data_IF_426153913501
#
_entry.id   IF_426153913501
#
_cell.length_a   1.000
_cell.length_b   1.000
_cell.length_c   1.000
_cell.angle_alpha   90.00
_cell.angle_beta   90.00
_cell.angle_gamma   90.00
#
_symmetry.space_group_name_H-M   'P 1'
#
loop_
_entity.id
_entity.type
_entity.pdbx_description
1 polymer ?
#
# COMPACT_ATOMS: atom_id res chain seq x y z
N UNK A 1 -14.05 18.92 -13.21
CA UNK A 1 -12.80 19.14 -13.65
C UNK A 1 -12.06 20.62 -13.30
N UNK A 2 -11.35 20.89 -12.89
CA UNK A 2 -10.40 21.97 -12.50
C UNK A 2 -9.44 22.48 -13.58
N UNK A 3 -9.66 23.77 -13.84
CA UNK A 3 -8.24 24.31 -14.65
C UNK A 3 -8.39 26.13 -14.41
N UNK A 4 -6.64 26.12 -14.35
CA UNK A 4 -6.22 27.12 -13.94
C UNK A 4 -5.88 27.95 -14.95
N UNK A 5 -6.10 29.43 -15.70
CA UNK A 5 -5.34 30.11 -16.77
C UNK A 5 -4.85 31.84 -16.53
N UNK A 6 -4.00 31.52 -17.01
CA UNK A 6 -3.18 33.29 -16.17
C UNK A 6 -3.35 34.40 -17.87
N UNK A 7 -4.32 35.34 -17.78
CA UNK A 7 -4.54 35.96 -18.68
C UNK A 7 -4.29 36.97 -18.29
N UNK A 8 -3.41 37.91 -18.97
CA UNK A 8 -2.62 39.58 -18.87
C UNK A 8 -2.29 39.49 -17.32
N UNK A 9 -1.62 37.98 -16.41
CA UNK A 9 -1.45 38.18 -15.23
C UNK A 9 -2.63 38.19 -13.84
N UNK A 10 -3.54 38.13 -15.01
CA UNK A 10 -4.77 37.43 -13.82
C UNK A 10 -4.91 36.22 -13.80
N UNK A 11 -4.89 35.23 -12.73
CA UNK A 11 -5.46 34.03 -12.49
C UNK A 11 -7.28 34.13 -12.44
N UNK A 12 -7.20 32.91 -13.43
CA UNK A 12 -8.82 32.79 -13.57
C UNK A 12 -9.03 31.12 -13.45
N UNK A 13 -9.45 30.87 -12.45
CA UNK A 13 -10.21 29.35 -12.19
C UNK A 13 -11.17 29.09 -12.31
N UNK A 14 -11.23 27.91 -12.93
CA UNK A 14 -12.94 27.55 -13.67
C UNK A 14 -12.86 26.36 -13.09
N UNK A 15 -14.07 25.97 -12.08
CA UNK A 15 -14.73 24.52 -12.27
C UNK A 15 -15.80 24.01 -12.82
N UNK A 16 -15.46 23.23 -14.07
CA UNK A 16 -16.49 22.54 -14.70
C UNK A 16 -17.05 20.99 -14.28
N UNK A 17 -18.25 21.05 -14.46
CA UNK A 17 -18.60 19.41 -14.71
C UNK A 17 -18.27 18.77 -15.55
N UNK A 18 -18.34 17.55 -15.81
CA UNK A 18 -17.65 16.34 -17.09
C UNK A 18 -18.69 17.10 -18.56
N UNK A 19 -19.55 17.37 -18.54
CA UNK A 19 -20.66 17.60 -19.39
C UNK A 19 -19.78 18.98 -20.08
N UNK A 20 -19.69 20.16 -18.91
CA UNK A 20 -19.48 21.41 -19.92
C UNK A 20 -18.06 21.63 -19.82
N UNK A 21 -16.71 20.56 -19.24
CA UNK A 21 -15.71 20.43 -19.66
C UNK A 21 -15.31 20.32 -21.10
N UNK A 22 -16.77 18.94 -21.75
CA UNK A 22 -16.27 18.51 -22.97
C UNK A 22 -16.66 19.65 -24.45
N UNK A 23 -17.67 20.57 -23.57
CA UNK A 23 -18.22 21.46 -24.61
C UNK A 23 -16.64 22.39 -25.09
N UNK A 24 -16.17 22.72 -23.88
CA UNK A 24 -14.99 23.64 -23.75
C UNK A 24 -14.14 22.79 -24.82
N UNK A 25 -13.77 21.66 -25.39
CA UNK A 25 -13.23 20.81 -26.29
C UNK A 25 -11.79 20.95 -24.88
N UNK A 26 -12.03 20.74 -23.83
CA UNK A 26 -10.97 20.33 -22.36
C UNK A 26 -11.03 18.80 -22.95
N UNK A 27 -9.99 18.05 -22.80
CA UNK A 27 -9.94 16.85 -23.40
C UNK A 27 -9.87 16.31 -21.37
N UNK A 28 -11.45 15.60 -21.31
CA UNK A 28 -11.76 14.32 -20.14
C UNK A 28 -10.31 13.55 -19.88
N UNK A 29 -10.21 13.12 -18.54
CA UNK A 29 -9.11 12.58 -18.33
C UNK A 29 -9.23 11.53 -18.12
N UNK A 30 -9.94 10.97 -19.23
CA UNK A 30 -10.60 9.19 -19.34
C UNK A 30 -9.47 8.99 -20.04
N UNK A 31 -8.42 9.29 -21.19
CA UNK A 31 -7.48 9.02 -21.59
C UNK A 31 -6.01 8.60 -20.67
N UNK A 32 -6.28 9.14 -19.82
CA UNK A 32 -5.01 8.98 -18.47
C UNK A 32 -5.68 7.88 -17.22
N UNK A 33 -6.57 7.58 -17.13
CA UNK A 33 -7.11 6.35 -15.88
C UNK A 33 -7.53 5.21 -16.68
N UNK A 34 -6.21 4.67 -17.49
CA UNK A 34 -6.16 3.20 -17.34
C UNK A 34 -6.17 2.67 -15.56
N UNK A 35 -7.63 1.65 -15.15
CA UNK A 35 -7.66 1.35 -14.01
C UNK A 35 -6.71 0.63 -13.71
N UNK A 36 -5.86 0.84 -12.51
CA UNK A 36 -4.86 0.22 -12.13
C UNK A 36 -4.51 -0.91 -12.49
N UNK A 37 -5.71 -2.07 -12.20
CA UNK A 37 -6.26 -3.19 -12.84
C UNK A 37 -5.52 -3.66 -14.60
N UNK A 38 -5.78 -2.96 -15.41
CA UNK A 38 -5.04 -2.86 -16.65
C UNK A 38 -3.89 -2.65 -16.58
N UNK A 39 -3.14 -2.07 -15.98
CA UNK A 39 -1.93 -1.68 -16.20
C UNK A 39 -1.03 -2.70 -15.50
N UNK A 40 -1.82 -3.46 -14.12
CA UNK A 40 -1.26 -4.74 -13.55
C UNK A 40 -1.34 -5.89 -14.73
N UNK A 41 -2.52 -5.89 -15.51
CA UNK A 41 -2.26 -6.98 -16.07
C UNK A 41 -1.75 -6.97 -17.28
N UNK A 42 -1.54 -6.37 -18.20
CA UNK A 42 -0.29 -5.79 -19.39
C UNK A 42 1.00 -6.07 -18.58
N UNK A 43 1.23 -5.46 -17.43
CA UNK A 43 2.50 -5.93 -16.93
C UNK A 43 3.09 -7.19 -16.80
N UNK A 44 1.72 -7.89 -15.89
CA UNK A 44 1.73 -9.71 -15.80
C UNK A 44 1.96 -10.24 -17.09
N UNK A 45 1.65 -10.03 -17.84
CA UNK A 45 1.42 -10.63 -19.47
C UNK A 45 2.63 -10.72 -20.22
N UNK A 46 3.53 -9.14 -20.15
CA UNK A 46 4.49 -9.30 -20.68
C UNK A 46 5.61 -9.93 -20.04
N UNK A 47 5.48 -10.27 -18.58
CA UNK A 47 6.87 -10.99 -18.36
C UNK A 47 6.55 -12.22 -17.49
N UNK A 48 6.95 -13.32 -18.91
CA UNK A 48 6.87 -15.08 -18.98
C UNK A 48 8.48 -15.28 -18.50
N UNK A 49 8.51 -15.73 -17.07
CA UNK A 49 9.45 -17.05 -16.24
C UNK A 49 8.49 -17.91 -15.78
N UNK A 50 9.46 -18.92 -15.82
CA UNK A 50 8.40 -20.50 -15.80
C UNK A 50 7.86 -20.38 -14.20
N UNK A 51 6.66 -20.63 -14.33
CA UNK A 51 5.71 -20.92 -13.46
C UNK A 51 6.59 -22.27 -12.99
N UNK A 52 6.73 -21.62 -10.89
CA UNK A 52 6.51 -22.89 -10.16
C UNK A 52 5.51 -23.57 -9.90
N UNK A 53 5.54 -24.46 -9.31
CA UNK A 53 4.57 -25.52 -8.90
C UNK A 53 2.95 -24.89 -8.68
N UNK A 54 1.60 -25.50 -9.37
CA UNK A 54 0.52 -24.88 -9.26
C UNK A 54 0.58 -24.87 -7.86
N UNK A 55 0.60 -22.90 -7.22
CA UNK A 55 -0.21 -22.54 -5.88
C UNK A 55 -1.64 -22.36 -6.35
N UNK A 56 -2.63 -23.06 -5.45
CA UNK A 56 -4.07 -22.74 -5.25
C UNK A 56 -4.46 -22.46 -3.95
N UNK A 57 -5.48 -21.75 -3.98
CA UNK A 57 -5.89 -20.99 -2.46
C UNK A 57 -6.57 -22.40 -1.86
N UNK A 58 -6.68 -23.11 -0.80
CA UNK A 58 -7.11 -23.85 -0.33
C UNK A 58 -8.60 -23.04 0.33
N UNK A 59 -9.01 -22.09 0.13
CA UNK A 59 -9.91 -21.65 0.97
C UNK A 59 -10.89 -21.17 -0.44
N UNK A 60 -10.76 -20.21 -1.33
CA UNK A 60 -11.52 -20.22 -2.74
C UNK A 60 -11.59 -20.63 -3.54
N UNK A 61 -9.86 -21.99 -3.78
CA UNK A 61 -9.85 -23.08 -4.98
C UNK A 61 -9.55 -22.06 -6.41
N UNK A 62 -9.16 -20.45 -6.16
CA UNK A 62 -8.28 -19.90 -6.84
C UNK A 62 -6.66 -20.30 -7.47
N UNK A 63 -6.61 -20.07 -8.51
CA UNK A 63 -5.14 -20.28 -8.90
C UNK A 63 -4.34 -19.42 -9.24
N UNK A 64 -2.76 -19.30 -9.41
CA UNK A 64 -1.98 -18.46 -9.76
C UNK A 64 -1.90 -17.70 -10.85
N UNK A 65 -2.59 -18.49 -11.85
CA UNK A 65 -3.31 -18.59 -13.46
C UNK A 65 -4.08 -17.22 -13.82
N UNK A 66 -5.58 -17.69 -12.79
CA UNK A 66 -6.69 -16.84 -12.61
C UNK A 66 -6.03 -15.43 -11.79
N UNK A 67 -5.40 -15.54 -11.18
CA UNK A 67 -4.73 -13.94 -10.65
C UNK A 67 -3.82 -13.18 -11.59
N UNK A 68 -3.14 -14.24 -12.36
CA UNK A 68 -2.28 -13.52 -13.46
C UNK A 68 -3.46 -12.93 -14.75
N UNK A 69 -4.35 -13.21 -14.77
CA UNK A 69 -5.41 -13.02 -15.88
C UNK A 69 -6.35 -11.95 -15.35
N UNK A 70 -6.89 -11.76 -14.15
CA UNK A 70 -7.92 -10.70 -13.37
C UNK A 70 -7.49 -9.90 -12.71
N UNK A 71 -5.52 -10.00 -12.04
CA UNK A 71 -5.12 -9.02 -11.44
C UNK A 71 -5.71 -9.19 -10.42
N UNK A 72 -6.45 -9.49 -9.47
CA UNK A 72 -7.49 -9.72 -8.27
C UNK A 72 -7.05 -10.76 -7.62
N UNK A 73 -7.36 -11.05 -6.52
CA UNK A 73 -7.40 -12.04 -5.43
C UNK A 73 -8.84 -12.22 -4.85
N UNK A 74 -8.74 -13.81 -4.78
CA UNK A 74 -10.30 -14.07 -4.29
C UNK A 74 -10.24 -13.84 -3.09
N UNK A 75 -9.62 -14.25 -1.92
CA UNK A 75 -9.82 -14.43 -0.76
C UNK A 75 -8.70 -13.65 0.01
N UNK A 76 -8.79 -13.59 1.29
CA UNK A 76 -7.53 -12.98 2.38
C UNK A 76 -6.35 -13.86 2.59
N UNK A 77 -6.64 -15.50 1.98
CA UNK A 77 -5.91 -16.95 2.28
C UNK A 77 -5.13 -16.85 0.97
N UNK A 78 -5.72 -15.96 -0.12
CA UNK A 78 -4.65 -16.03 -1.28
C UNK A 78 -3.28 -15.49 -0.47
N UNK A 79 -3.14 -14.13 -0.25
CA UNK A 79 -1.73 -13.62 0.10
C UNK A 79 -1.38 -14.78 0.59
N UNK A 80 -1.25 -15.37 1.68
CA UNK A 80 -0.70 -16.55 2.29
C UNK A 80 -0.59 -17.88 0.83
N UNK A 81 -1.30 -17.97 0.75
CA UNK A 81 -1.27 -19.20 -0.27
C UNK A 81 -0.19 -19.12 -1.64
N UNK A 82 -0.27 -18.09 -1.85
CA UNK A 82 0.82 -17.56 -2.91
C UNK A 82 1.78 -16.40 -2.73
N UNK A 83 2.63 -16.26 -1.16
CA UNK A 83 3.06 -15.23 -0.81
C UNK A 83 4.97 -15.13 -1.25
N UNK A 84 5.34 -16.32 -1.90
CA UNK A 84 6.28 -16.80 -1.96
C UNK A 84 6.29 -16.14 -3.93
N UNK A 85 5.41 -16.05 -4.47
CA UNK A 85 5.30 -15.39 -5.94
C UNK A 85 4.57 -13.73 -6.03
N UNK A 86 3.64 -13.66 -4.54
CA UNK A 86 3.24 -12.34 -4.58
C UNK A 86 4.22 -11.30 -4.22
N UNK A 87 5.31 -11.43 -2.94
CA UNK A 87 6.23 -10.42 -2.70
C UNK A 87 7.22 -10.19 -3.96
N UNK A 88 7.90 -11.47 -4.46
CA UNK A 88 8.42 -10.59 -5.65
C UNK A 88 7.83 -10.49 -7.03
N UNK A 89 6.49 -10.13 -7.26
CA UNK A 89 5.61 -9.53 -7.89
C UNK A 89 5.58 -8.31 -7.79
N UNK A 90 4.91 -7.75 -6.67
CA UNK A 90 4.90 -6.75 -5.88
C UNK A 90 5.78 -5.93 -5.70
N UNK A 91 7.10 -6.45 -5.78
CA UNK A 91 8.65 -5.90 -5.51
C UNK A 91 8.65 -5.32 -6.84
N UNK A 92 8.47 -5.70 -7.48
CA UNK A 92 8.86 -5.40 -8.92
C UNK A 92 7.53 -4.78 -9.38
N UNK A 93 6.17 -4.62 -9.13
CA UNK A 93 5.65 -3.77 -9.80
C UNK A 93 5.69 -2.59 -8.67
N UNK A 94 6.30 -2.35 -7.94
CA UNK A 94 6.69 -1.06 -7.05
C UNK A 94 7.73 -0.27 -7.08
N UNK A 95 8.77 -0.89 -8.17
CA UNK A 95 10.10 -0.98 -8.67
C UNK A 95 11.05 -0.55 -7.68
N UNK A 96 10.63 -1.85 -6.63
CA UNK A 96 11.96 -2.43 -5.31
C UNK A 96 10.95 -1.41 -4.30
N UNK A 97 9.85 -0.47 -4.24
CA UNK A 97 9.43 -0.28 -3.01
C UNK A 97 8.65 -1.19 -2.35
N UNK A 98 9.65 -1.44 -1.14
CA UNK A 98 8.85 -2.64 -0.43
C UNK A 98 8.03 -1.35 0.82
N UNK A 99 8.11 -0.62 0.39
CA UNK A 99 7.91 0.65 1.58
C UNK A 99 6.91 2.11 1.32
N UNK A 100 6.41 2.46 1.13
CA UNK A 100 6.02 3.86 1.09
C UNK A 100 6.90 5.24 1.38
N UNK A 101 7.40 5.33 0.36
CA UNK A 101 8.58 6.75 -0.12
C UNK A 101 7.78 7.94 -0.16
N UNK A 102 6.39 8.10 -0.35
CA UNK A 102 5.79 9.12 -0.77
C UNK A 102 5.63 10.22 0.19
N UNK A 103 4.86 11.04 -0.57
CA UNK A 103 4.24 12.52 0.30
C UNK A 103 3.43 12.06 1.98
N UNK A 104 3.98 12.22 2.52
CA UNK A 104 3.04 11.55 4.03
C UNK A 104 2.38 12.63 4.40
N UNK A 105 1.59 12.90 5.14
CA UNK A 105 0.70 13.41 5.91
C UNK A 105 1.45 14.37 7.22
N UNK A 106 1.81 15.99 7.27
CA UNK A 106 2.56 16.16 8.34
C UNK A 106 2.60 15.27 9.20
N UNK A 107 1.30 14.84 9.82
CA UNK A 107 1.40 14.07 10.83
C UNK A 107 1.21 12.18 11.15
N UNK A 108 1.56 12.19 9.39
CA UNK A 108 2.09 10.57 9.58
C UNK A 108 3.58 9.97 9.74
N UNK A 109 4.38 10.97 9.97
CA UNK A 109 5.50 10.36 10.59
C UNK A 109 5.64 9.99 11.70
N UNK A 110 5.08 11.38 12.70
CA UNK A 110 4.98 10.94 14.21
C UNK A 110 4.22 9.51 14.71
N UNK A 111 2.86 9.11 13.16
CA UNK A 111 2.63 7.67 14.54
C UNK A 111 3.29 7.03 13.42
N UNK A 112 3.81 6.93 12.96
CA UNK A 112 4.96 6.03 12.34
C UNK A 112 6.27 6.03 12.84
N UNK A 113 6.82 6.73 13.64
CA UNK A 113 7.50 7.34 14.43
C UNK A 113 7.19 6.72 15.62
N UNK A 114 6.07 6.12 16.12
CA UNK A 114 5.31 6.21 17.37
C UNK A 114 5.20 4.69 17.01
N UNK A 115 4.41 4.09 16.19
CA UNK A 115 4.59 2.58 16.11
C UNK A 115 5.80 1.99 15.63
N UNK A 116 6.89 2.55 15.11
CA UNK A 116 7.97 1.37 15.37
C UNK A 116 9.03 1.95 16.52
N UNK A 117 8.66 2.84 17.23
CA UNK A 117 8.92 2.77 18.77
C UNK A 117 8.22 1.73 19.54
N UNK A 118 6.92 1.34 19.58
CA UNK A 118 6.00 0.64 20.38
C UNK A 118 6.86 -0.90 19.53
N UNK A 119 6.88 -1.02 18.81
CA UNK A 119 7.45 -2.19 18.32
C UNK A 119 9.02 -2.79 18.92
N UNK A 120 10.00 -1.87 18.90
CA UNK A 120 10.98 -2.32 19.64
C UNK A 120 10.62 -2.03 20.84
N UNK A 121 10.04 -1.47 21.51
CA UNK A 121 10.02 -1.40 22.99
C UNK A 121 8.84 -3.15 23.16
N UNK A 122 7.98 -3.49 22.57
CA UNK A 122 7.50 -4.67 22.77
C UNK A 122 8.31 -5.84 22.39
N UNK A 123 9.15 -6.11 21.50
CA UNK A 123 10.14 -6.99 21.46
C UNK A 123 11.63 -6.69 22.34
N UNK A 124 11.78 -5.42 22.79
CA UNK A 124 12.73 -5.69 23.86
C UNK A 124 12.39 -6.01 24.89
N UNK A 125 11.07 -5.71 25.01
CA UNK A 125 10.42 -6.77 26.38
C UNK A 125 9.77 -8.18 26.28
N UNK A 126 9.94 -8.54 25.75
CA UNK A 126 9.93 -10.12 25.03
C UNK A 126 11.35 -11.00 25.43
N UNK A 127 12.38 -10.02 24.69
CA UNK A 127 13.69 -10.36 24.89
C UNK A 127 14.05 -10.50 26.77
N UNK A 128 13.87 -9.20 27.59
CA UNK A 128 13.18 -9.43 28.90
C UNK A 128 12.93 -10.54 29.23
N UNK A 129 12.15 -10.76 28.77
CA UNK A 129 11.05 -11.85 29.79
C UNK A 129 12.18 -13.40 29.11
N UNK A 130 12.60 -13.23 27.95
CA UNK A 130 13.20 -14.84 27.73
C UNK A 130 14.77 -14.89 28.27
N UNK A 131 15.52 -14.01 28.30
CA UNK A 131 16.42 -13.99 29.54
C UNK A 131 16.01 -13.92 30.96
N UNK A 132 14.74 -13.92 31.45
CA UNK A 132 14.64 -14.07 32.67
C UNK A 132 14.88 -12.72 33.55
N UNK A 133 15.16 -11.42 32.67
CA UNK A 133 14.94 -10.20 33.38
C UNK A 133 13.72 -9.69 33.76
N UNK A 134 13.27 -10.31 35.15
CA UNK A 134 11.80 -9.70 35.21
C UNK A 134 11.78 -8.22 35.65
N UNK A 135 13.18 -7.76 36.29
CA UNK A 135 13.34 -6.16 36.59
C UNK A 135 13.00 -5.41 35.09
N UNK A 136 13.34 -5.62 34.17
CA UNK A 136 13.72 -5.22 32.88
C UNK A 136 12.48 -5.13 32.28
N UNK A 137 11.59 -6.58 32.41
CA UNK A 137 10.51 -6.65 31.72
C UNK A 137 9.57 -5.78 32.50
N UNK A 138 9.18 -6.28 33.53
CA UNK A 138 8.33 -4.65 34.59
C UNK A 138 8.43 -3.13 34.05
N UNK A 139 9.66 -2.68 34.18
CA UNK A 139 9.49 -1.51 33.51
C UNK A 139 9.16 -1.26 32.05
N UNK A 140 9.91 -1.71 30.78
CA UNK A 140 9.78 -2.01 29.44
C UNK A 140 7.74 -1.71 29.71
N UNK A 141 7.00 -3.04 30.71
CA UNK A 141 5.67 -3.08 30.53
C UNK A 141 5.32 -1.67 31.08
N UNK A 142 5.54 -1.27 31.89
CA UNK A 142 5.15 0.10 32.25
C UNK A 142 5.37 1.41 31.46
N UNK A 143 6.61 1.32 30.85
CA UNK A 143 6.84 2.27 29.63
C UNK A 143 6.13 2.44 28.35
N UNK A 144 5.81 0.74 27.77
CA UNK A 144 4.60 0.66 27.05
C UNK A 144 3.66 0.98 27.75
N UNK A 145 2.77 0.96 28.28
CA UNK A 145 1.74 1.42 29.12
C UNK A 145 1.35 2.89 29.45
N UNK A 146 2.55 3.81 29.75
CA UNK A 146 2.65 5.19 29.98
C UNK A 146 2.89 5.72 27.80
N UNK A 147 3.59 5.25 27.33
CA UNK A 147 3.54 5.66 26.15
C UNK A 147 2.30 5.41 25.13
N UNK A 148 1.55 4.72 25.22
CA UNK A 148 -0.46 4.18 24.81
C UNK A 148 -0.71 5.22 25.27
N UNK A 149 -0.67 5.37 26.68
CA UNK A 149 -1.37 6.57 27.34
C UNK A 149 -1.84 7.56 26.90
N UNK A 150 -0.48 8.29 26.44
CA UNK A 150 -0.39 9.55 25.79
C UNK A 150 -1.08 9.98 24.25
N UNK A 151 -1.75 8.85 24.13
CA UNK A 151 -2.56 8.38 22.61
C UNK A 151 -4.01 8.85 23.07
N UNK A 152 -4.67 9.34 24.10
CA UNK A 152 -5.96 10.15 24.84
C UNK A 152 -6.21 11.45 24.63
#
# INVERSE_FOLDING_TARGET
MHEVEIKKGQKIEKHLCDDHAAEEGIATKDAYHAPINELLTNFVKSHHEKAGPPQKCDSCQMTFAEFREHSLLGCPQCYTAMDSVLGTLLERAHEGGTHHVGKAPQHFEDGERRHEQLLRMRSRLEDAVSAEDYELAARLRDDILRFEGQDS
#
